data_IF_138311623280
#
_entry.id   IF_138311623280
#
_cell.length_a   1.000
_cell.length_b   1.000
_cell.length_c   1.000
_cell.angle_alpha   90.00
_cell.angle_beta   90.00
_cell.angle_gamma   90.00
#
_symmetry.space_group_name_H-M   'P 1'
#
loop_
_entity.id
_entity.type
_entity.pdbx_description
1 polymer ?
#
# COMPACT_ATOMS: atom_id res chain seq x y z
N UNK A 1 -17.70 20.27 -17.71
CA UNK A 1 -16.76 19.75 -17.23
C UNK A 1 -15.89 18.80 -18.40
N UNK A 2 -15.17 19.53 -19.15
CA UNK A 2 -14.35 18.12 -20.00
C UNK A 2 -14.04 16.95 -19.28
N UNK A 3 -14.01 15.92 -19.93
CA UNK A 3 -13.70 15.05 -19.28
C UNK A 3 -12.35 14.39 -20.24
N UNK A 4 -11.14 14.58 -19.74
CA UNK A 4 -9.99 14.07 -20.21
C UNK A 4 -9.53 12.68 -20.41
N UNK A 5 -9.48 11.78 -20.82
CA UNK A 5 -9.36 10.91 -20.64
C UNK A 5 -7.80 10.53 -20.00
N UNK A 6 -7.46 9.96 -18.69
CA UNK A 6 -6.39 10.03 -17.63
C UNK A 6 -6.45 8.33 -17.25
N UNK A 7 -5.42 8.08 -16.52
CA UNK A 7 -5.48 7.23 -16.07
C UNK A 7 -5.87 7.16 -14.78
N UNK A 8 -6.35 6.41 -13.96
CA UNK A 8 -6.79 6.14 -12.56
C UNK A 8 -6.18 4.99 -11.77
N UNK A 9 -5.12 5.29 -11.10
CA UNK A 9 -4.55 3.80 -10.16
C UNK A 9 -5.35 3.44 -9.29
N UNK A 10 -5.94 2.27 -9.00
CA UNK A 10 -6.91 1.31 -7.69
C UNK A 10 -5.16 0.55 -7.20
N UNK A 11 -5.95 0.58 -5.72
CA UNK A 11 -5.03 -0.42 -5.47
C UNK A 11 -6.47 -1.21 -4.77
N UNK A 12 -6.67 -2.34 -5.42
CA UNK A 12 -7.85 -3.32 -5.62
C UNK A 12 -7.48 -3.88 -4.26
N UNK A 13 -6.62 -4.54 -3.73
CA UNK A 13 -6.24 -5.08 -2.66
C UNK A 13 -4.60 -5.04 -2.03
N UNK A 14 -4.23 -5.66 -0.58
CA UNK A 14 -2.98 -5.44 0.21
C UNK A 14 -2.96 -6.66 0.90
N UNK A 15 -2.10 -7.33 1.37
CA UNK A 15 -1.86 -8.11 2.53
C UNK A 15 -0.71 -8.31 2.87
N UNK A 16 -0.34 -8.43 4.36
CA UNK A 16 1.08 -9.52 4.54
C UNK A 16 1.38 -10.77 4.91
N UNK A 17 2.27 -11.40 4.25
CA UNK A 17 2.52 -12.67 4.95
C UNK A 17 3.79 -12.86 4.87
N UNK A 18 3.93 -14.04 5.00
CA UNK A 18 5.27 -14.91 5.66
C UNK A 18 5.39 -15.99 4.86
N UNK A 19 6.66 -16.26 3.84
CA UNK A 19 7.33 -17.73 3.29
C UNK A 19 8.44 -17.73 4.07
N UNK A 20 8.86 -18.80 4.79
CA UNK A 20 9.69 -19.58 5.36
C UNK A 20 11.10 -18.03 6.34
N UNK A 21 10.33 -18.01 7.02
CA UNK A 21 10.41 -16.90 7.78
C UNK A 21 10.72 -15.23 7.12
N UNK A 22 10.84 -15.26 5.68
CA UNK A 22 10.85 -14.08 5.06
C UNK A 22 9.38 -13.48 4.87
N UNK A 23 8.96 -11.86 5.63
CA UNK A 23 7.71 -11.85 5.56
C UNK A 23 7.75 -10.52 4.08
N UNK A 24 6.65 -10.45 3.49
CA UNK A 24 6.53 -9.24 2.42
C UNK A 24 4.93 -8.99 2.55
N UNK A 25 4.63 -8.11 1.70
CA UNK A 25 3.46 -7.53 1.50
C UNK A 25 3.44 -7.55 -0.19
N UNK A 26 2.03 -8.01 -0.42
CA UNK A 26 1.66 -8.27 -1.48
C UNK A 26 0.33 -7.56 -1.78
N UNK A 27 0.12 -7.69 -2.89
CA UNK A 27 -1.19 -7.01 -3.11
C UNK A 27 -1.15 -6.94 -5.21
N UNK A 28 -2.84 -5.95 -5.32
CA UNK A 28 -2.89 -5.64 -6.94
C UNK A 28 -2.81 -4.53 -6.77
N UNK A 29 -2.77 -4.10 -8.39
CA UNK A 29 -2.76 -2.62 -8.74
C UNK A 29 -3.71 -2.79 -10.05
N UNK A 30 -4.50 -1.78 -10.18
CA UNK A 30 -4.89 -1.76 -11.39
C UNK A 30 -5.19 -0.37 -12.00
N UNK A 31 -5.33 -0.06 -13.62
CA UNK A 31 -5.65 1.14 -14.08
C UNK A 31 -6.96 1.02 -14.49
N UNK A 32 -8.06 1.74 -13.54
CA UNK A 32 -8.96 1.50 -13.84
C UNK A 32 -9.59 3.05 -14.85
N UNK A 33 -8.71 3.99 -15.38
CA UNK A 33 -8.72 4.72 -16.61
C UNK A 33 -8.59 3.94 -18.09
N UNK A 34 -8.69 5.31 -18.71
CA UNK A 34 -8.67 5.08 -20.33
C UNK A 34 -7.36 5.51 -20.85
N UNK A 35 -6.35 6.23 -20.13
CA UNK A 35 -5.13 5.96 -20.30
C UNK A 35 -3.85 5.46 -19.34
N UNK A 36 -2.76 5.23 -19.62
CA UNK A 36 -2.00 4.48 -18.96
C UNK A 36 -1.51 5.54 -17.65
N UNK A 37 -1.12 5.14 -16.33
CA UNK A 37 -0.65 5.10 -15.74
C UNK A 37 0.93 4.93 -15.80
N UNK A 38 2.08 6.14 -16.19
CA UNK A 38 3.00 5.35 -16.37
C UNK A 38 4.27 5.55 -15.93
N UNK A 39 4.06 6.01 -14.14
CA UNK A 39 4.42 5.45 -13.56
C UNK A 39 4.03 5.73 -12.06
N UNK A 40 4.19 4.72 -11.22
CA UNK A 40 3.82 4.29 -9.55
C UNK A 40 4.06 4.06 -8.55
N UNK A 41 4.04 4.91 -7.17
CA UNK A 41 4.67 4.22 -6.51
C UNK A 41 3.37 3.98 -5.15
N UNK A 42 4.07 2.75 -4.11
CA UNK A 42 3.65 2.64 -3.12
C UNK A 42 4.57 2.92 -1.86
N UNK A 43 3.91 3.21 -0.71
CA UNK A 43 4.86 3.32 0.38
C UNK A 43 4.36 2.78 1.45
N UNK A 44 4.87 1.29 1.91
CA UNK A 44 4.79 0.77 3.12
C UNK A 44 5.50 0.95 4.38
N UNK A 45 5.15 1.08 5.57
CA UNK A 45 5.52 1.14 6.70
C UNK A 45 5.96 0.04 7.67
N UNK A 46 6.74 -0.83 7.95
CA UNK A 46 6.78 -1.85 8.78
C UNK A 46 6.25 -1.13 10.49
N UNK A 47 6.21 -2.21 10.86
CA UNK A 47 5.79 -2.13 12.61
C UNK A 47 6.32 -3.56 12.98
N UNK A 48 7.00 -3.07 14.40
CA UNK A 48 7.17 -4.67 14.98
C UNK A 48 5.70 -4.55 16.12
N UNK A 49 5.77 -5.86 16.67
CA UNK A 49 5.09 -6.49 17.77
C UNK A 49 4.35 -5.63 18.69
N UNK A 50 5.28 -4.58 18.90
CA UNK A 50 4.82 -3.05 19.46
C UNK A 50 4.30 -2.33 18.93
N UNK A 51 4.04 -2.25 17.49
CA UNK A 51 3.80 -0.99 16.86
C UNK A 51 4.68 -0.06 16.53
N UNK A 52 5.55 -0.24 16.67
CA UNK A 52 6.62 1.01 16.89
C UNK A 52 7.02 0.90 15.24
N UNK A 53 6.87 1.47 14.94
CA UNK A 53 7.48 2.11 13.11
C UNK A 53 9.41 1.61 13.23
N UNK A 54 9.37 0.64 12.38
CA UNK A 54 10.99 0.49 11.88
C UNK A 54 11.20 0.71 11.18
N UNK A 55 11.18 0.89 10.17
CA UNK A 55 11.04 1.45 8.63
C UNK A 55 10.13 1.33 7.25
N UNK A 56 10.46 2.84 6.49
CA UNK A 56 9.34 2.70 5.36
C UNK A 56 10.08 1.96 4.04
N UNK A 57 9.02 1.32 3.42
CA UNK A 57 9.88 0.86 2.35
C UNK A 57 8.82 1.11 1.16
N UNK A 58 9.68 1.89 -0.24
CA UNK A 58 8.80 2.44 -1.35
C UNK A 58 9.35 0.91 -2.64
N UNK A 59 8.02 0.55 -2.94
CA UNK A 59 8.18 0.08 -4.52
C UNK A 59 7.67 0.55 -5.64
N UNK A 60 8.51 0.89 -6.42
CA UNK A 60 8.15 1.94 -7.83
C UNK A 60 7.55 0.57 -8.95
N UNK A 61 6.81 1.05 -9.66
CA UNK A 61 6.01 0.47 -10.62
C UNK A 61 6.13 0.90 -11.99
N UNK A 62 6.61 0.75 -13.01
CA UNK A 62 6.85 0.78 -14.17
C UNK A 62 5.03 1.18 -15.07
N UNK A 63 4.79 1.42 -16.49
CA UNK A 63 3.90 1.73 -16.60
C UNK A 63 2.60 0.51 -16.58
N UNK A 64 1.26 0.89 -16.79
CA UNK A 64 0.18 0.11 -16.23
C UNK A 64 -0.75 0.49 -17.48
N UNK A 65 -0.74 -0.28 -18.24
CA UNK A 65 -1.67 0.50 -19.07
C UNK A 65 -3.28 0.22 -18.85
N UNK A 66 -4.19 1.01 -19.88
CA UNK A 66 -5.79 0.92 -19.57
C UNK A 66 -6.37 -0.73 -19.09
N UNK A 67 -7.25 -0.54 -18.21
CA UNK A 67 -7.71 -1.93 -17.66
C UNK A 67 -6.63 -2.97 -17.42
N UNK A 68 -5.58 -2.68 -16.74
CA UNK A 68 -3.77 -3.90 -16.60
C UNK A 68 -4.16 -4.24 -15.33
N UNK A 69 -4.15 -5.32 -14.52
CA UNK A 69 -3.87 -5.53 -13.28
C UNK A 69 -2.20 -5.67 -13.29
N UNK A 70 -1.44 -5.37 -12.11
CA UNK A 70 -0.30 -5.55 -11.72
C UNK A 70 -0.17 -5.92 -10.67
N UNK A 71 -0.10 -7.08 -10.09
CA UNK A 71 0.27 -7.88 -8.75
C UNK A 71 1.84 -7.79 -8.60
N UNK A 72 2.21 -7.44 -7.20
CA UNK A 72 3.80 -6.70 -6.53
C UNK A 72 3.39 -7.73 -5.03
N UNK A 73 4.99 -8.12 -5.04
CA UNK A 73 5.34 -8.57 -4.09
C UNK A 73 6.33 -8.18 -3.33
N UNK A 74 6.40 -6.98 -2.41
CA UNK A 74 7.41 -6.40 -1.87
C UNK A 74 8.13 -7.57 -0.72
N UNK A 75 9.18 -7.44 -0.71
CA UNK A 75 10.09 -7.98 0.17
C UNK A 75 10.86 -7.44 1.46
N UNK A 76 10.40 -8.25 2.83
CA UNK A 76 10.69 -6.98 3.75
C UNK A 76 12.12 -7.80 4.66
N UNK A 77 12.08 -9.37 4.21
CA UNK A 77 13.49 -9.44 4.76
C UNK A 77 13.49 -10.18 5.69
N UNK A 78 12.82 -9.95 6.69
CA UNK A 78 12.23 -10.70 8.41
C UNK A 78 10.54 -10.82 8.14
N UNK A 79 10.25 -12.11 9.04
CA UNK A 79 9.05 -12.00 9.76
C UNK A 79 8.43 -10.71 9.93
N UNK A 80 7.39 -10.42 8.87
CA UNK A 80 6.49 -9.27 9.12
C UNK A 80 5.51 -9.47 9.94
N UNK A 81 5.47 -8.86 10.93
CA UNK A 81 4.24 -9.02 12.31
C UNK A 81 3.03 -8.08 11.91
N UNK A 82 3.40 -6.21 11.76
CA UNK A 82 2.74 -5.68 10.95
C UNK A 82 2.89 -4.42 10.17
N UNK A 83 2.24 -3.87 9.43
CA UNK A 83 2.67 -2.94 8.55
C UNK A 83 1.63 -1.46 8.28
N UNK A 84 1.75 -0.70 7.48
CA UNK A 84 0.55 0.78 7.50
C UNK A 84 1.18 0.58 5.84
N UNK A 85 0.00 0.78 5.13
CA UNK A 85 -0.17 1.34 4.06
C UNK A 85 0.14 2.86 3.97
N UNK A 86 1.13 3.36 3.40
CA UNK A 86 1.44 5.11 3.94
C UNK A 86 1.04 6.00 2.90
N UNK A 87 1.08 5.76 1.43
CA UNK A 87 1.17 6.12 0.00
C UNK A 87 0.82 5.69 -0.78
N UNK A 88 0.14 5.63 -1.98
CA UNK A 88 -0.21 5.26 -2.99
C UNK A 88 -0.38 6.60 -3.89
N UNK A 89 0.49 6.50 -5.41
CA UNK A 89 0.40 7.45 -6.07
C UNK A 89 1.10 7.07 -7.87
N UNK A 90 0.35 7.34 -8.52
CA UNK A 90 0.32 7.31 -10.08
C UNK A 90 0.56 8.67 -10.55
N UNK A 91 1.73 8.14 -11.89
CA UNK A 91 1.51 9.54 -12.49
C UNK A 91 1.65 9.48 -14.15
N UNK A 92 1.20 10.66 -14.72
CA UNK A 92 0.78 10.26 -16.46
C UNK A 92 2.47 10.52 -16.80
N UNK A 93 2.67 10.33 -18.70
CA UNK A 93 3.73 10.55 -18.83
C UNK A 93 4.66 11.92 -18.96
N UNK A 94 3.95 12.88 -18.72
CA UNK A 94 4.34 14.65 -18.28
C UNK A 94 4.90 14.77 -16.83
N UNK A 95 4.71 13.55 -16.20
CA UNK A 95 4.95 13.50 -14.53
C UNK A 95 3.88 14.15 -13.71
N UNK A 96 2.21 14.75 -14.17
CA UNK A 96 1.07 14.97 -13.01
C UNK A 96 0.75 14.34 -12.47
N UNK A 97 0.64 14.44 -11.23
CA UNK A 97 -0.15 13.20 -9.99
C UNK A 97 -1.41 12.82 -11.14
N UNK A 98 -1.83 11.49 -11.18
CA UNK A 98 -3.39 10.71 -11.37
C UNK A 98 -4.03 10.59 -10.26
N UNK A 99 -5.34 10.51 -10.15
CA UNK A 99 -5.61 10.20 -9.45
C UNK A 99 -5.63 8.45 -8.64
N UNK A 100 -5.34 8.35 -7.44
CA UNK A 100 -5.23 6.91 -6.85
C UNK A 100 -5.92 6.81 -5.43
N UNK A 101 -6.16 5.89 -5.68
CA UNK A 101 -7.27 5.10 -4.89
C UNK A 101 -6.79 3.55 -3.92
N UNK A 102 -6.81 4.06 -2.56
CA UNK A 102 -7.12 2.74 -1.64
C UNK A 102 -8.42 2.04 -1.91
N UNK A 103 -8.90 0.92 -2.42
CA UNK A 103 -10.16 0.54 -2.46
C UNK A 103 -10.78 0.13 -0.77
N UNK A 104 -9.13 -0.88 -0.47
CA UNK A 104 -9.21 -0.94 1.03
C UNK A 104 -9.78 -0.29 1.90
N UNK A 105 -9.26 1.12 1.70
CA UNK A 105 -9.13 2.39 3.06
C UNK A 105 -9.95 2.54 3.84
N UNK A 106 -12.14 2.29 3.53
CA UNK A 106 -12.70 2.30 4.07
C UNK A 106 -12.85 1.40 5.38
N UNK A 107 -12.71 0.29 4.87
CA UNK A 107 -12.82 -0.96 5.29
C UNK A 107 -11.42 -0.79 6.68
N UNK A 108 -10.24 -0.21 6.16
CA UNK A 108 -8.98 -0.17 7.47
C UNK A 108 -9.26 1.09 8.39
N UNK A 109 -9.96 1.88 7.64
CA UNK A 109 -10.47 3.10 8.47
C UNK A 109 -11.41 3.00 9.32
N UNK A 110 -12.48 2.03 9.10
CA UNK A 110 -13.50 1.71 10.31
C UNK A 110 -12.99 0.55 11.30
N UNK A 111 -11.75 -0.01 11.15
CA UNK A 111 -10.68 -0.92 12.40
C UNK A 111 -10.02 -0.52 12.78
N UNK A 112 -9.56 0.95 12.60
CA UNK A 112 -8.52 2.45 12.95
C UNK A 112 -8.45 2.18 14.66
N UNK A 113 -9.45 2.09 15.18
CA UNK A 113 -9.67 2.72 16.75
C UNK A 113 -9.41 0.86 17.41
N UNK A 114 -9.82 -0.10 16.80
CA UNK A 114 -9.07 -0.85 17.51
C UNK A 114 -7.80 -1.74 17.31
N UNK A 115 -7.01 -1.44 15.93
CA UNK A 115 -5.60 -1.55 16.06
C UNK A 115 -5.30 -0.49 16.59
N UNK A 116 -5.64 0.85 16.92
CA UNK A 116 -4.82 2.11 17.66
C UNK A 116 -5.10 1.51 19.34
N UNK A 117 -5.90 0.65 19.95
CA UNK A 117 -6.19 -0.30 20.93
C UNK A 117 -5.79 -1.33 21.54
N UNK A 118 -5.21 -1.85 20.53
CA UNK A 118 -4.54 -2.78 20.24
C UNK A 118 -3.05 -2.58 20.32
N UNK A 119 -2.50 -1.44 19.18
CA UNK A 119 -1.04 -0.59 20.26
C UNK A 119 -0.93 -0.39 21.37
N UNK A 120 -1.48 0.24 21.76
CA UNK A 120 -1.81 1.22 22.76
C UNK A 120 -1.60 -0.19 24.47
N UNK A 121 -2.06 -1.21 24.26
CA UNK A 121 -1.88 -2.30 25.08
C UNK A 121 -0.42 -2.98 25.26
N UNK A 122 -0.06 -3.13 23.81
CA UNK A 122 1.67 -3.90 23.59
C UNK A 122 2.43 -3.07 24.27
N UNK A 123 2.39 -1.23 23.96
CA UNK A 123 2.81 -0.49 24.50
C UNK A 123 3.06 -0.96 26.51
N UNK A 124 1.96 -1.04 26.51
CA UNK A 124 2.03 -1.41 27.99
C UNK A 124 2.62 -2.20 28.55
N UNK A 125 2.32 -3.15 27.84
CA UNK A 125 3.15 -5.00 28.47
C UNK A 125 4.12 -5.17 28.29
N UNK A 126 5.59 -3.73 26.93
CA UNK A 126 6.61 -3.70 27.26
C UNK A 126 7.43 -3.14 28.19
N UNK A 127 6.72 -2.39 28.89
CA UNK A 127 7.08 -1.36 30.00
C UNK A 127 7.01 -1.68 31.42
N UNK A 128 6.27 -3.16 31.69
CA UNK A 128 6.07 -3.81 32.71
C UNK A 128 7.63 -4.63 32.95
#
# INVERSE_FOLDING_TARGET
>A
MQSWAAGELHLNFHMGGSTNGSGFVGGTLINTGDEPVAHSYLVVTLLDAQCRPLRSVMESFDSIAAGQERSFRIAVGSDLKRYRLLSIKGFDAEGFELVAVDDSEAILKAREAEERAYCAQGKRSAAS
#
